data_IF_973857147468
#
_entry.id   IF_973857147468
#
_cell.length_a   1.000
_cell.length_b   1.000
_cell.length_c   1.000
_cell.angle_alpha   90.00
_cell.angle_beta   90.00
_cell.angle_gamma   90.00
#
_symmetry.space_group_name_H-M   'P 1'
#
loop_
_entity.id
_entity.type
_entity.pdbx_description
1 polymer ?
#
# COMPACT_ATOMS: atom_id res chain seq x y z
N UNK A 1 -13.82 13.97 48.33
CA UNK A 1 -13.25 13.89 47.43
C UNK A 1 -11.73 13.23 47.83
N UNK A 2 -11.40 11.66 46.84
CA UNK A 2 -10.74 10.27 46.80
C UNK A 2 -9.74 10.80 45.75
N UNK A 3 -8.76 11.34 46.46
CA UNK A 3 -7.25 11.06 45.90
C UNK A 3 -7.17 9.67 45.05
N UNK A 4 -6.76 10.61 43.72
CA UNK A 4 -6.44 9.35 42.79
C UNK A 4 -4.64 8.92 42.75
N UNK A 5 -3.93 8.23 43.29
CA UNK A 5 -2.32 7.38 43.14
C UNK A 5 -2.46 6.98 41.43
N UNK A 6 -1.08 7.69 40.95
CA UNK A 6 -0.90 7.13 39.53
C UNK A 6 0.28 6.04 39.75
N UNK A 7 0.07 4.98 39.06
CA UNK A 7 0.33 3.44 39.08
C UNK A 7 1.33 3.77 37.62
N UNK A 8 2.17 3.44 37.78
CA UNK A 8 3.76 3.41 37.07
C UNK A 8 3.54 2.13 36.05
N UNK A 9 3.70 2.32 34.65
CA UNK A 9 3.56 1.77 33.32
C UNK A 9 5.00 1.63 33.22
N UNK A 10 5.59 0.68 33.04
CA UNK A 10 6.96 0.01 32.41
C UNK A 10 7.18 0.64 31.26
N UNK A 11 8.45 1.11 31.18
CA UNK A 11 8.67 1.43 29.52
C UNK A 11 8.70 0.30 28.46
N UNK A 12 8.43 1.17 26.87
CA UNK A 12 8.50 0.18 26.41
C UNK A 12 10.08 -0.05 25.80
N UNK A 13 10.65 -0.99 25.88
CA UNK A 13 11.85 -1.56 24.93
C UNK A 13 11.50 -1.64 23.26
N UNK A 14 12.74 -1.09 22.95
CA UNK A 14 12.90 -0.80 22.02
C UNK A 14 12.95 -2.62 20.64
N UNK A 15 12.27 -2.15 19.63
CA UNK A 15 11.70 -3.23 18.63
C UNK A 15 12.73 -3.67 17.60
N UNK A 16 13.93 -4.33 17.43
CA UNK A 16 14.56 -4.54 16.23
C UNK A 16 13.99 -5.42 15.15
N UNK A 17 13.58 -5.08 14.41
CA UNK A 17 13.17 -5.82 12.96
C UNK A 17 14.03 -7.23 12.40
N UNK A 18 13.36 -8.13 13.11
CA UNK A 18 14.22 -9.16 12.69
C UNK A 18 13.38 -10.37 11.16
N UNK A 19 14.30 -10.62 10.35
CA UNK A 19 13.41 -10.78 8.58
C UNK A 19 13.22 -12.07 9.58
N UNK A 20 11.59 -12.74 8.72
CA UNK A 20 11.25 -13.62 8.63
C UNK A 20 11.03 -14.61 7.75
N UNK A 21 11.95 -15.16 7.30
CA UNK A 21 12.17 -16.24 6.22
C UNK A 21 11.59 -17.59 7.40
N UNK A 22 11.37 -18.37 7.70
CA UNK A 22 10.89 -19.42 7.31
C UNK A 22 9.30 -20.18 7.76
N UNK A 23 9.96 -21.03 6.43
CA UNK A 23 8.65 -22.22 5.98
C UNK A 23 7.92 -23.04 7.04
N UNK A 24 6.92 -22.74 7.03
CA UNK A 24 5.91 -23.54 8.27
C UNK A 24 5.25 -24.51 7.32
N UNK A 25 6.04 -25.96 7.23
CA UNK A 25 5.06 -27.29 7.00
C UNK A 25 4.06 -27.27 7.94
N UNK A 26 2.57 -27.36 7.74
CA UNK A 26 1.95 -27.60 8.55
C UNK A 26 1.56 -29.10 7.60
N UNK A 27 1.31 -29.98 8.55
CA UNK A 27 0.86 -31.29 8.16
C UNK A 27 -0.45 -31.46 9.23
N UNK A 28 -1.23 -30.94 8.47
CA UNK A 28 -2.62 -31.29 9.51
C UNK A 28 -3.45 -32.66 9.00
N UNK A 29 -3.56 -33.71 9.65
CA UNK A 29 -4.41 -34.77 9.22
C UNK A 29 -5.57 -34.58 9.88
N UNK A 30 -6.54 -34.72 9.33
CA UNK A 30 -8.16 -34.54 10.06
C UNK A 30 -8.56 -35.51 9.17
N UNK A 31 -8.93 -36.52 9.69
CA UNK A 31 -10.23 -37.89 9.93
C UNK A 31 -11.46 -37.18 10.10
N UNK A 32 -12.20 -37.26 9.20
CA UNK A 32 -13.76 -37.14 9.40
C UNK A 32 -14.23 -37.74 8.39
N UNK A 33 -14.67 -38.90 7.90
CA UNK A 33 -15.69 -39.68 7.48
C UNK A 33 -17.36 -38.53 7.44
N UNK A 34 -17.67 -38.05 6.12
CA UNK A 34 -18.79 -37.38 5.68
C UNK A 34 -18.91 -38.54 4.55
N UNK A 35 -20.01 -39.23 4.51
CA UNK A 35 -20.73 -40.12 3.44
C UNK A 35 -21.52 -39.53 2.15
N UNK A 36 -20.80 -39.54 1.63
CA UNK A 36 -21.37 -39.38 0.20
C UNK A 36 -21.36 -38.34 -0.87
N UNK A 37 -20.84 -38.11 -1.63
CA UNK A 37 -20.46 -37.63 -3.22
C UNK A 37 -19.83 -38.42 -4.23
N UNK A 38 -20.46 -39.08 -5.27
CA UNK A 38 -19.24 -39.48 -5.84
C UNK A 38 -18.49 -38.50 -6.48
N UNK A 39 -16.94 -38.82 -6.61
CA UNK A 39 -15.87 -37.97 -7.20
C UNK A 39 -16.19 -37.44 -8.67
N UNK A 40 -16.91 -37.20 -8.94
CA UNK A 40 -16.03 -36.22 -10.28
C UNK A 40 -14.44 -36.60 -10.45
N UNK A 41 -14.07 -37.45 -11.18
CA UNK A 41 -12.71 -37.40 -11.45
C UNK A 41 -12.41 -35.98 -12.11
N UNK A 42 -12.08 -34.97 -12.18
CA UNK A 42 -11.37 -33.64 -12.49
C UNK A 42 -9.81 -34.53 -13.03
N UNK A 43 -9.95 -35.37 -14.45
CA UNK A 43 -8.91 -35.03 -14.68
C UNK A 43 -7.85 -33.83 -14.85
N UNK A 44 -6.79 -34.16 -13.37
CA UNK A 44 -6.13 -32.79 -12.93
C UNK A 44 -4.82 -32.86 -14.51
N UNK A 45 -5.13 -32.34 -15.57
CA UNK A 45 -4.35 -32.33 -16.73
C UNK A 45 -4.71 -31.08 -17.76
N UNK A 46 -4.39 -29.95 -16.99
CA UNK A 46 -3.78 -28.56 -17.76
C UNK A 46 -3.52 -27.73 -17.15
N UNK A 47 -2.66 -27.42 -16.36
CA UNK A 47 -2.32 -26.12 -15.68
C UNK A 47 -2.28 -25.13 -17.11
N UNK A 48 -3.04 -24.53 -17.27
CA UNK A 48 -3.08 -23.48 -18.29
C UNK A 48 -2.39 -22.39 -17.65
N UNK A 49 -0.93 -22.61 -17.52
CA UNK A 49 -0.08 -21.06 -17.22
C UNK A 49 -0.52 -20.08 -18.08
N UNK A 50 -1.60 -19.53 -17.58
CA UNK A 50 -2.17 -18.09 -17.82
C UNK A 50 -0.85 -17.09 -18.10
N UNK A 51 -0.44 -16.34 -19.02
CA UNK A 51 0.55 -15.41 -18.67
C UNK A 51 0.47 -14.45 -17.98
N UNK A 52 0.98 -14.56 -17.33
CA UNK A 52 0.69 -13.11 -16.02
C UNK A 52 0.63 -11.77 -16.85
N UNK A 53 -0.91 -11.39 -17.10
CA UNK A 53 -1.65 -10.03 -17.29
C UNK A 53 -0.19 -9.26 -16.83
N UNK A 54 0.27 -8.80 -17.60
CA UNK A 54 0.98 -7.21 -16.70
C UNK A 54 0.09 -6.18 -16.58
N UNK A 55 -0.08 -5.43 -15.93
CA UNK A 55 -1.29 -4.57 -15.72
C UNK A 55 -0.54 -3.69 -16.93
N UNK A 56 -1.49 -2.63 -17.09
CA UNK A 56 -1.01 -1.79 -18.46
C UNK A 56 -0.60 -0.33 -17.27
N UNK A 57 0.60 0.26 -17.83
CA UNK A 57 1.86 0.91 -17.43
C UNK A 57 1.07 2.42 -17.44
N UNK A 58 0.70 3.36 -16.88
CA UNK A 58 0.47 4.66 -16.73
C UNK A 58 1.77 5.55 -16.81
N UNK A 59 2.51 5.80 -17.74
CA UNK A 59 3.54 6.41 -18.41
C UNK A 59 3.80 7.47 -17.48
N UNK A 60 2.44 8.27 -17.34
CA UNK A 60 2.80 9.48 -16.97
C UNK A 60 2.40 9.56 -15.29
N UNK A 61 1.87 8.75 -14.62
CA UNK A 61 1.97 8.74 -13.10
C UNK A 61 3.17 8.34 -13.38
N UNK A 62 3.67 6.86 -13.92
CA UNK A 62 5.45 6.88 -13.70
C UNK A 62 6.32 7.66 -13.55
N UNK A 63 6.40 8.58 -14.74
CA UNK A 63 6.60 9.81 -15.05
C UNK A 63 6.98 11.13 -13.96
N UNK A 64 5.46 11.34 -13.17
CA UNK A 64 5.50 11.77 -11.67
C UNK A 64 6.38 11.45 -10.50
N UNK A 65 5.93 10.13 -10.79
CA UNK A 65 6.25 9.23 -9.35
C UNK A 65 7.23 9.12 -9.39
N UNK A 66 8.49 9.58 -10.21
CA UNK A 66 10.05 9.67 -10.39
C UNK A 66 10.67 11.24 -10.04
N UNK A 67 9.87 11.95 -10.46
CA UNK A 67 9.96 13.25 -10.12
C UNK A 67 9.93 13.52 -8.85
N UNK A 68 8.57 13.17 -8.24
CA UNK A 68 8.38 13.64 -6.67
C UNK A 68 8.33 12.84 -5.69
N UNK A 69 8.38 11.54 -5.79
CA UNK A 69 8.83 10.77 -4.68
C UNK A 69 10.27 10.80 -3.75
N UNK A 70 10.10 11.23 -2.47
CA UNK A 70 11.15 11.03 -1.70
C UNK A 70 10.99 12.61 -1.93
N UNK A 71 11.16 13.63 -2.46
CA UNK A 71 10.36 15.57 -1.98
C UNK A 71 9.50 15.52 -1.45
N UNK A 72 9.44 17.26 -0.63
CA UNK A 72 8.17 17.47 0.09
C UNK A 72 8.11 18.97 -1.19
N UNK A 73 6.42 18.47 -1.20
CA UNK A 73 5.62 20.15 -2.05
C UNK A 73 5.97 21.38 -1.29
N UNK A 74 6.52 22.02 -2.20
CA UNK A 74 6.48 23.51 -1.30
C UNK A 74 6.60 24.57 -2.43
N UNK A 75 7.29 25.88 -2.66
CA UNK A 75 7.02 27.02 -2.99
C UNK A 75 7.95 27.39 -4.87
N UNK A 76 9.02 26.29 -3.46
CA UNK A 76 10.42 26.55 -4.86
C UNK A 76 10.85 25.48 -5.00
N UNK A 77 11.33 24.49 -6.34
CA UNK A 77 11.63 23.59 -6.39
C UNK A 77 13.22 23.32 -6.49
N UNK A 78 13.80 22.59 -5.52
CA UNK A 78 14.97 22.51 -4.81
C UNK A 78 15.37 21.00 -5.24
N UNK A 79 16.80 20.25 -4.49
CA UNK A 79 16.76 19.25 -4.20
C UNK A 79 15.98 18.19 -3.43
N UNK A 80 15.35 18.69 -2.22
CA UNK A 80 14.38 18.09 -1.43
C UNK A 80 13.13 18.80 -1.69
N UNK A 81 13.21 19.71 -2.38
CA UNK A 81 11.53 20.16 -2.32
C UNK A 81 11.00 20.64 -3.95
N UNK A 82 9.72 20.18 -4.13
CA UNK A 82 9.32 21.07 -5.38
C UNK A 82 8.23 21.54 -5.57
N UNK A 83 8.24 22.80 -6.41
CA UNK A 83 7.04 23.85 -6.23
C UNK A 83 5.85 23.46 -6.78
N UNK A 84 4.60 23.84 -6.15
CA UNK A 84 3.28 23.16 -6.34
C UNK A 84 3.05 23.76 -7.63
N UNK A 85 3.56 24.70 -7.84
CA UNK A 85 3.68 25.46 -9.24
C UNK A 85 4.03 24.85 -10.93
N UNK A 86 5.13 23.76 -10.35
CA UNK A 86 5.59 22.93 -11.41
C UNK A 86 4.68 21.64 -11.33
N UNK A 87 3.84 21.51 -10.54
CA UNK A 87 2.60 19.96 -11.27
C UNK A 87 1.62 20.41 -12.28
N UNK A 88 1.19 19.11 -12.56
CA UNK A 88 0.59 18.99 -13.71
C UNK A 88 -1.22 19.94 -12.99
N UNK A 89 -1.85 20.72 -14.00
CA UNK A 89 -2.51 21.78 -13.97
C UNK A 89 -4.33 21.00 -13.38
N UNK A 90 -4.14 19.69 -13.94
CA UNK A 90 -5.54 18.63 -13.42
C UNK A 90 -4.93 17.24 -11.98
N UNK A 91 -5.06 18.09 -11.05
CA UNK A 91 -4.35 17.32 -9.76
C UNK A 91 -4.89 17.66 -9.05
N UNK A 92 -5.00 16.50 -8.05
CA UNK A 92 -5.18 16.62 -6.54
C UNK A 92 -4.66 15.87 -5.39
N UNK A 93 -4.11 16.87 -4.46
CA UNK A 93 -3.13 16.83 -2.91
C UNK A 93 -4.39 16.18 -1.84
N UNK A 94 -4.14 14.77 -1.81
CA UNK A 94 -4.77 14.08 -0.92
C UNK A 94 -4.02 13.66 0.74
N UNK A 95 -4.18 14.64 1.28
CA UNK A 95 -3.36 14.81 2.80
C UNK A 95 -3.31 13.63 3.73
N UNK A 96 -2.06 12.95 4.62
CA UNK A 96 -2.12 12.11 5.53
C UNK A 96 -3.39 11.93 5.88
N UNK A 97 -4.00 10.56 6.23
CA UNK A 97 -5.24 10.54 7.04
C UNK A 97 -6.68 11.44 6.34
N UNK A 98 -6.45 12.12 5.68
CA UNK A 98 -7.29 12.71 4.56
C UNK A 98 -8.44 11.58 4.23
N UNK A 99 -9.87 12.09 4.47
CA UNK A 99 -10.84 11.10 3.63
C UNK A 99 -11.06 11.77 1.82
N UNK A 100 -11.06 10.66 0.89
CA UNK A 100 -11.33 11.21 -0.03
C UNK A 100 -12.26 10.49 -0.94
N UNK A 101 -13.01 11.01 -2.02
CA UNK A 101 -13.68 10.22 -2.59
C UNK A 101 -12.65 9.29 -3.99
N UNK A 102 -13.09 7.69 -4.24
CA UNK A 102 -12.33 6.82 -5.27
C UNK A 102 -13.18 6.85 -6.45
N UNK A 103 -12.94 8.47 -7.39
CA UNK A 103 -13.78 8.53 -8.41
C UNK A 103 -12.76 8.36 -9.27
N UNK A 104 -12.96 7.52 -10.60
CA UNK A 104 -11.56 7.59 -11.37
C UNK A 104 -11.93 8.91 -12.44
N UNK A 105 -10.71 9.63 -12.60
CA UNK A 105 -10.46 10.67 -13.75
C UNK A 105 -9.47 10.93 -14.30
N UNK A 106 -9.30 10.46 -15.69
CA UNK A 106 -8.52 9.95 -16.53
C UNK A 106 -7.36 10.80 -16.76
N UNK A 107 -7.72 12.96 -16.27
CA UNK A 107 -7.20 13.39 -16.89
C UNK A 107 -6.33 13.81 -15.52
N UNK A 108 -6.49 13.78 -14.16
CA UNK A 108 -6.24 14.25 -13.10
C UNK A 108 -5.31 13.24 -12.16
N UNK A 109 -4.15 13.69 -11.82
CA UNK A 109 -3.10 13.08 -11.00
C UNK A 109 -3.03 13.32 -9.71
N UNK A 110 -3.60 12.22 -8.92
CA UNK A 110 -3.38 12.18 -6.94
C UNK A 110 -1.86 12.61 -6.70
N UNK A 111 -1.87 13.08 -6.05
CA UNK A 111 -0.24 12.92 -5.02
C UNK A 111 -0.55 12.84 -3.73
N UNK A 112 -0.07 11.97 -3.17
CA UNK A 112 -0.02 11.62 -1.22
C UNK A 112 1.21 11.89 -0.79
N UNK A 113 1.32 12.82 -0.31
CA UNK A 113 2.52 13.21 0.68
C UNK A 113 1.82 12.81 1.94
N UNK A 114 3.14 12.25 2.52
CA UNK A 114 3.02 11.59 4.10
C UNK A 114 2.92 12.65 5.14
N UNK A 115 2.51 12.73 6.61
CA UNK A 115 2.40 13.41 7.60
C UNK A 115 3.85 14.17 7.63
N UNK A 116 4.83 14.32 7.06
CA UNK A 116 5.93 15.15 7.10
C UNK A 116 6.28 16.36 5.47
N UNK A 117 5.21 15.97 4.89
CA UNK A 117 5.29 16.56 3.34
C UNK A 117 5.80 16.08 2.22
N UNK A 118 6.52 14.71 2.70
CA UNK A 118 7.07 14.14 1.33
C UNK A 118 6.40 13.25 0.69
N UNK A 119 6.38 13.68 -0.57
CA UNK A 119 5.76 12.98 -1.48
C UNK A 119 5.63 11.13 -1.40
N UNK A 120 5.03 10.25 -1.03
CA UNK A 120 5.02 8.73 -0.86
C UNK A 120 4.58 8.27 -2.30
N UNK A 121 3.23 8.65 -2.27
CA UNK A 121 2.53 7.83 -3.68
C UNK A 121 2.05 9.11 -4.81
N UNK A 122 1.51 8.29 -5.80
CA UNK A 122 1.43 9.37 -7.05
C UNK A 122 0.47 7.95 -7.59
N UNK A 123 -1.03 8.41 -7.97
CA UNK A 123 -1.95 7.77 -8.95
C UNK A 123 -2.52 8.61 -9.62
N UNK A 124 -3.20 7.56 -10.63
CA UNK A 124 -4.09 7.97 -11.58
C UNK A 124 -5.63 8.08 -10.63
N UNK A 125 -6.23 9.26 -10.33
CA UNK A 125 -7.33 9.57 -9.86
C UNK A 125 -8.41 9.67 -10.39
#
# INVERSE_FOLDING_TARGET
>A
MPSWNPILLPTLGTITYSNITDSISLKLKATAAISGMPHAVYDTDLEVVRPAREPPVDHEVEEWSNKLKGKKLGETSDSKTFAMCDLPPDRRIIGFRQAFTLEYCRSRINIYPAEDGTVGFVDRG
#
